data_IF_009065850929
#
_entry.id   IF_009065850929
#
_cell.length_a   1.000
_cell.length_b   1.000
_cell.length_c   1.000
_cell.angle_alpha   90.00
_cell.angle_beta   90.00
_cell.angle_gamma   90.00
#
_symmetry.space_group_name_H-M   'P 1'
#
loop_
_entity.id
_entity.type
_entity.pdbx_description
1 polymer ?
#
# COMPACT_ATOMS: atom_id res chain seq x y z
N UNK A 1 -8.67 -13.87 15.35
CA UNK A 1 -8.49 -13.82 16.86
C UNK A 1 -8.10 -14.77 17.92
N UNK A 2 -7.91 -13.94 19.10
CA UNK A 2 -7.01 -14.81 20.13
C UNK A 2 -8.55 -16.34 20.09
N UNK A 3 -9.41 -16.25 20.36
CA UNK A 3 -10.53 -17.03 20.29
C UNK A 3 -10.76 -18.72 19.17
N UNK A 4 -10.27 -17.76 17.57
CA UNK A 4 -9.95 -18.78 17.03
C UNK A 4 -8.95 -19.44 16.36
N UNK A 5 -8.10 -18.91 17.49
CA UNK A 5 -6.37 -19.56 17.62
C UNK A 5 -6.83 -20.68 18.28
N UNK A 6 -7.24 -21.00 19.72
CA UNK A 6 -7.76 -21.81 20.86
C UNK A 6 -8.62 -22.54 20.51
N UNK A 7 -9.59 -22.38 19.23
CA UNK A 7 -10.25 -23.27 18.74
C UNK A 7 -9.63 -23.96 17.23
N UNK A 8 -8.41 -23.78 17.34
CA UNK A 8 -7.84 -24.14 15.84
C UNK A 8 -6.46 -25.64 16.43
N UNK A 9 -6.99 -26.29 15.67
CA UNK A 9 -6.41 -27.78 15.63
C UNK A 9 -4.58 -27.60 15.58
N UNK A 10 -3.74 -26.72 15.60
CA UNK A 10 -2.65 -26.22 15.73
C UNK A 10 -2.52 -24.98 16.44
N UNK A 11 -2.31 -25.10 17.69
CA UNK A 11 -2.53 -24.04 18.55
C UNK A 11 -0.67 -23.41 18.99
N UNK A 12 0.11 -23.96 18.07
CA UNK A 12 1.60 -23.22 18.25
C UNK A 12 1.71 -22.77 17.34
N UNK A 13 1.33 -23.19 15.70
CA UNK A 13 1.06 -22.12 13.95
C UNK A 13 0.26 -20.73 14.48
N UNK A 14 -1.00 -20.84 14.72
CA UNK A 14 -1.57 -19.56 15.47
C UNK A 14 -0.86 -18.90 16.09
N UNK A 15 -0.09 -19.17 17.05
CA UNK A 15 0.57 -18.21 17.83
C UNK A 15 1.95 -17.22 17.61
N UNK A 16 2.36 -17.72 16.25
CA UNK A 16 3.14 -17.13 15.69
C UNK A 16 2.45 -16.03 14.76
N UNK A 17 1.27 -16.04 14.07
CA UNK A 17 1.06 -15.47 13.39
C UNK A 17 -0.24 -14.40 14.40
N UNK A 18 0.00 -14.42 15.65
CA UNK A 18 -0.38 -13.30 16.44
C UNK A 18 0.66 -11.83 16.43
N UNK A 19 1.19 -11.69 15.68
CA UNK A 19 2.49 -10.58 15.21
C UNK A 19 1.29 -9.59 15.11
N UNK A 20 -0.02 -9.43 14.42
CA UNK A 20 -1.09 -8.75 14.51
C UNK A 20 -1.53 -7.90 15.53
N UNK A 21 -0.99 -8.63 17.10
CA UNK A 21 -1.26 -8.27 18.16
C UNK A 21 -0.81 -6.52 18.04
N UNK A 22 0.52 -6.21 17.82
CA UNK A 22 0.95 -5.10 17.66
C UNK A 22 0.23 -3.98 16.76
N UNK A 23 -1.14 -4.37 16.06
CA UNK A 23 -1.45 -3.66 15.27
C UNK A 23 -2.61 -2.72 16.34
N UNK A 24 -2.69 -3.78 17.52
CA UNK A 24 -3.81 -2.42 18.40
C UNK A 24 -3.06 -2.02 19.39
N UNK A 25 -1.67 -2.03 19.27
CA UNK A 25 -0.59 -0.43 19.77
C UNK A 25 -0.48 0.48 18.92
N UNK A 26 -0.99 0.38 17.40
CA UNK A 26 -0.88 1.41 16.70
C UNK A 26 -2.03 2.51 16.85
N UNK A 27 -3.13 2.48 17.33
CA UNK A 27 -3.77 3.79 17.72
C UNK A 27 -3.11 4.11 18.97
N UNK A 28 -2.53 3.60 19.88
CA UNK A 28 -2.39 3.85 20.88
C UNK A 28 -0.83 5.15 20.89
N UNK A 29 -0.29 4.38 20.21
CA UNK A 29 1.17 4.67 19.56
C UNK A 29 1.10 6.28 19.35
N UNK A 30 0.37 6.10 17.93
CA UNK A 30 -0.25 7.43 17.04
C UNK A 30 -0.94 8.45 17.95
N UNK A 31 -1.61 7.87 18.63
CA UNK A 31 -2.35 9.33 19.77
C UNK A 31 -1.86 9.77 20.73
N UNK A 32 -0.29 8.97 21.01
CA UNK A 32 1.03 9.50 21.84
C UNK A 32 1.79 10.50 20.82
N UNK A 33 1.97 10.24 19.48
CA UNK A 33 2.76 10.85 18.60
C UNK A 33 2.34 12.10 18.18
N UNK A 34 0.77 12.18 18.60
CA UNK A 34 0.14 13.15 18.20
C UNK A 34 -0.41 14.55 19.14
N UNK A 35 -0.10 13.93 20.25
CA UNK A 35 -0.17 14.94 21.45
C UNK A 35 1.10 15.46 21.86
N UNK A 36 2.43 14.98 21.48
CA UNK A 36 3.65 15.40 21.71
C UNK A 36 4.54 15.55 20.24
N UNK A 37 4.37 16.95 20.13
CA UNK A 37 5.25 17.55 19.13
C UNK A 37 6.87 16.82 19.10
N UNK A 38 7.64 16.82 19.72
CA UNK A 38 8.93 16.34 19.78
C UNK A 38 8.85 15.25 19.58
N UNK A 39 7.88 14.04 19.94
CA UNK A 39 7.81 12.70 20.03
C UNK A 39 7.45 12.28 18.66
N UNK A 40 6.40 13.26 18.20
CA UNK A 40 6.26 13.10 16.95
C UNK A 40 6.77 13.28 15.74
N UNK A 41 8.39 14.49 16.12
CA UNK A 41 9.16 14.37 15.15
C UNK A 41 10.38 13.29 15.46
N UNK A 42 10.36 13.16 16.76
CA UNK A 42 11.25 12.07 16.55
C UNK A 42 10.86 10.84 16.27
N UNK A 43 9.80 10.20 16.67
CA UNK A 43 8.93 8.85 15.70
C UNK A 43 8.89 9.29 14.08
N UNK A 44 9.21 10.30 13.21
CA UNK A 44 8.68 10.06 11.88
C UNK A 44 10.34 10.21 11.55
N UNK A 45 11.55 10.74 12.11
CA UNK A 45 12.61 10.19 12.43
C UNK A 45 13.36 8.71 11.66
N UNK A 46 12.67 8.33 13.18
CA UNK A 46 12.58 6.80 13.41
C UNK A 46 12.39 5.86 12.06
N UNK A 47 11.09 6.34 11.76
CA UNK A 47 10.32 6.09 10.34
C UNK A 47 11.17 6.57 9.24
N UNK A 48 11.61 7.45 9.29
CA UNK A 48 12.14 7.57 8.17
C UNK A 48 13.52 6.99 7.81
N UNK A 49 14.29 6.39 9.15
CA UNK A 49 15.29 5.50 8.63
C UNK A 49 14.99 4.24 8.66
N UNK A 50 13.52 3.61 9.15
CA UNK A 50 13.25 2.42 8.67
C UNK A 50 12.79 2.35 7.35
N UNK A 51 12.25 3.22 6.49
CA UNK A 51 12.21 3.24 5.16
C UNK A 51 13.28 3.10 4.07
N UNK A 52 14.42 3.93 4.77
CA UNK A 52 15.28 4.15 4.33
C UNK A 52 16.31 2.46 4.29
N UNK A 53 16.11 1.86 4.86
CA UNK A 53 16.74 0.68 5.27
C UNK A 53 16.16 -0.30 4.44
N UNK A 54 14.80 -0.13 4.67
CA UNK A 54 13.95 -0.96 3.11
C UNK A 54 13.95 -0.67 1.93
N UNK A 55 14.05 0.14 1.53
CA UNK A 55 14.61 1.02 0.50
C UNK A 55 16.03 0.16 -0.17
N UNK A 56 17.20 0.04 1.21
CA UNK A 56 17.96 -0.33 0.57
C UNK A 56 18.20 -1.75 0.54
N UNK A 57 17.24 -2.45 1.08
CA UNK A 57 17.00 -3.79 0.53
C UNK A 57 16.32 -4.12 -1.00
N UNK A 58 15.58 -3.41 -0.62
CA UNK A 58 14.37 -3.24 -2.32
C UNK A 58 15.52 -3.02 -3.48
N UNK A 59 16.43 -2.17 -3.92
CA UNK A 59 17.65 -1.32 -4.41
C UNK A 59 18.44 -2.56 -4.51
N UNK A 60 18.81 -3.25 -3.39
CA UNK A 60 19.83 -4.24 -3.47
C UNK A 60 18.92 -5.59 -4.47
N UNK A 61 17.86 -6.39 -4.18
CA UNK A 61 16.91 -6.97 -4.63
C UNK A 61 17.20 -6.67 -6.15
N UNK A 62 16.45 -5.36 -6.48
CA UNK A 62 16.85 -4.65 -7.85
C UNK A 62 17.70 -5.14 -8.69
N UNK A 63 19.25 -4.59 -8.22
CA UNK A 63 20.28 -4.68 -8.83
C UNK A 63 20.93 -6.50 -8.91
N UNK A 64 20.02 -7.36 -7.32
CA UNK A 64 21.47 -8.73 -7.93
C UNK A 64 20.67 -9.50 -8.01
N UNK A 65 19.13 -9.45 -8.45
CA UNK A 65 18.03 -10.33 -8.56
C UNK A 65 17.46 -10.46 -10.04
N UNK A 66 17.74 -11.85 -10.48
CA UNK A 66 17.44 -12.10 -12.09
C UNK A 66 15.78 -11.86 -12.30
N UNK A 67 15.06 -10.83 -13.26
CA UNK A 67 13.70 -11.04 -13.73
C UNK A 67 13.52 -12.83 -13.81
N UNK A 68 12.19 -13.24 -14.02
CA UNK A 68 11.92 -14.06 -13.47
C UNK A 68 11.40 -14.13 -15.34
N UNK A 69 11.43 -15.27 -15.73
CA UNK A 69 11.25 -16.17 -17.18
C UNK A 69 10.02 -14.96 -18.21
N UNK A 70 10.05 -14.32 -19.07
CA UNK A 70 9.56 -13.37 -19.49
C UNK A 70 9.45 -11.94 -18.86
N UNK A 71 9.26 -11.49 -17.34
CA UNK A 71 9.74 -10.55 -17.26
C UNK A 71 11.00 -9.61 -17.76
N UNK A 72 10.78 -8.49 -18.15
CA UNK A 72 12.13 -7.53 -18.61
C UNK A 72 12.55 -6.80 -17.53
N UNK A 73 11.96 -6.58 -16.57
CA UNK A 73 12.50 -6.02 -14.78
C UNK A 73 12.73 -6.76 -13.58
N UNK A 74 13.04 -7.14 -13.09
CA UNK A 74 13.06 -7.58 -11.25
C UNK A 74 11.93 -6.43 -10.51
N UNK A 75 10.75 -7.10 -10.36
CA UNK A 75 9.62 -6.61 -9.88
C UNK A 75 10.51 -7.07 -7.82
N UNK A 76 11.04 -5.61 -7.39
CA UNK A 76 10.92 -5.43 -6.29
C UNK A 76 10.26 -5.51 -5.20
N UNK A 77 10.62 -6.35 -3.80
CA UNK A 77 9.41 -6.79 -3.22
C UNK A 77 9.68 -5.98 -1.57
N UNK A 78 10.87 -5.60 -1.43
CA UNK A 78 11.94 -5.39 -0.49
C UNK A 78 11.89 -6.32 0.84
N UNK A 79 11.56 -5.92 1.92
CA UNK A 79 11.70 -6.58 3.00
C UNK A 79 10.00 -7.34 3.27
N UNK A 80 9.14 -7.11 2.72
CA UNK A 80 7.86 -7.25 2.47
C UNK A 80 7.35 -8.34 2.02
N UNK A 81 8.31 -9.15 1.07
CA UNK A 81 8.01 -10.13 0.56
C UNK A 81 6.69 -10.10 -0.69
N UNK A 82 6.27 -9.27 -1.13
CA UNK A 82 5.86 -9.01 -2.20
C UNK A 82 5.38 -7.22 -2.59
N UNK A 83 6.01 -7.22 -3.71
CA UNK A 83 6.12 -5.92 -4.74
C UNK A 83 4.73 -4.96 -4.52
N UNK A 84 3.56 -5.28 -4.25
CA UNK A 84 2.62 -4.71 -4.15
C UNK A 84 2.07 -4.11 -2.56
N UNK A 85 2.44 -4.97 -1.50
CA UNK A 85 2.44 -4.63 -0.31
C UNK A 85 3.53 -3.36 -0.01
N UNK A 86 4.92 -3.63 -0.95
CA UNK A 86 6.25 -2.58 -0.57
C UNK A 86 5.67 -1.43 -1.00
N UNK A 87 4.83 -1.58 -2.19
CA UNK A 87 5.11 -0.07 -3.03
C UNK A 87 3.73 0.60 -2.19
N UNK A 88 3.04 0.22 -1.87
CA UNK A 88 1.61 0.37 -1.21
C UNK A 88 2.13 1.34 0.42
N UNK A 89 3.15 0.63 1.05
CA UNK A 89 4.34 1.13 2.70
C UNK A 89 4.97 2.61 1.51
N UNK A 90 5.22 2.05 0.72
CA UNK A 90 6.48 3.31 0.20
C UNK A 90 5.50 5.01 -0.05
N UNK A 91 4.25 3.95 -0.48
CA UNK A 91 3.01 5.50 -0.94
C UNK A 91 2.92 6.05 0.30
N UNK A 92 2.55 5.42 0.95
CA UNK A 92 2.07 6.35 2.22
C UNK A 92 2.87 6.53 3.23
N UNK A 93 4.30 5.91 2.86
CA UNK A 93 5.52 6.98 3.49
C UNK A 93 5.56 8.25 2.76
N UNK A 94 6.03 8.22 1.45
CA UNK A 94 6.38 9.91 1.18
C UNK A 94 5.72 10.82 1.86
N UNK A 95 4.46 10.94 2.01
CA UNK A 95 3.54 12.34 2.54
C UNK A 95 4.15 12.31 3.73
N UNK A 96 4.62 11.51 4.68
CA UNK A 96 4.94 11.42 6.25
C UNK A 96 6.57 12.15 6.12
N UNK A 97 7.16 11.30 5.45
CA UNK A 97 8.47 11.94 5.16
C UNK A 97 8.77 13.55 4.45
N UNK A 98 7.89 13.90 3.69
CA UNK A 98 7.65 15.48 3.64
C UNK A 98 7.56 15.90 4.29
N UNK A 99 6.64 15.56 5.39
CA UNK A 99 5.95 16.37 7.09
C UNK A 99 7.46 16.84 7.79
N UNK A 100 8.70 15.93 7.81
CA UNK A 100 9.60 16.76 8.38
C UNK A 100 10.13 17.97 7.99
N UNK A 101 10.43 18.51 8.99
CA UNK A 101 10.60 20.16 8.83
C UNK A 101 12.13 20.75 9.16
N UNK A 102 12.72 21.33 9.02
CA UNK A 102 14.26 22.21 9.53
C UNK A 102 15.07 21.61 9.78
N UNK A 103 16.51 21.71 9.56
CA UNK A 103 17.40 21.41 9.86
C UNK A 103 17.93 19.99 8.44
N UNK A 104 19.10 19.41 8.50
CA UNK A 104 19.46 18.40 7.81
C UNK A 104 18.46 17.26 7.35
N UNK A 105 18.11 16.89 8.73
CA UNK A 105 17.24 15.77 8.77
C UNK A 105 15.86 15.92 7.23
N UNK A 106 15.73 17.16 7.34
CA UNK A 106 14.38 17.69 6.18
C UNK A 106 15.26 16.83 5.16
N UNK A 107 16.37 17.31 4.39
CA UNK A 107 16.87 17.14 3.64
C UNK A 107 17.04 15.34 2.80
N UNK A 108 17.66 15.02 3.92
CA UNK A 108 17.70 13.30 3.99
C UNK A 108 16.22 12.42 4.14
N UNK A 109 15.20 13.16 4.91
CA UNK A 109 13.65 12.61 4.46
C UNK A 109 13.30 12.64 3.06
N UNK A 110 14.13 14.00 2.66
CA UNK A 110 13.44 14.33 0.71
C UNK A 110 14.18 13.52 0.38
N UNK A 111 15.43 13.17 0.52
CA UNK A 111 15.63 12.33 -0.76
C UNK A 111 15.39 10.36 -0.14
N UNK A 112 14.88 10.33 0.44
CA UNK A 112 14.75 8.88 0.68
C UNK A 112 12.94 9.05 0.27
N UNK A 113 12.06 10.11 0.49
CA UNK A 113 11.40 10.29 -0.50
C UNK A 113 11.41 10.32 -1.90
N UNK A 114 12.26 10.78 -2.07
CA UNK A 114 12.71 10.74 -4.04
C UNK A 114 13.46 9.03 -3.68
N UNK A 115 13.95 8.50 -3.17
CA UNK A 115 14.02 7.49 -3.51
C UNK A 115 13.07 6.35 -3.29
N UNK A 116 11.71 6.50 -2.79
CA UNK A 116 10.55 5.56 -2.76
C UNK A 116 10.16 5.84 -3.98
N UNK A 117 10.17 7.23 -4.40
CA UNK A 117 9.60 7.53 -5.85
C UNK A 117 9.91 6.67 -6.86
N UNK A 118 11.20 6.36 -7.07
CA UNK A 118 12.02 5.44 -7.74
C UNK A 118 11.97 4.24 -7.27
N UNK A 119 11.83 3.51 -6.39
CA UNK A 119 11.36 2.71 -6.04
C UNK A 119 10.11 1.98 -6.18
N UNK A 120 9.10 2.75 -5.92
CA UNK A 120 7.87 2.59 -6.35
C UNK A 120 7.84 2.20 -8.36
N UNK A 121 8.59 2.75 -8.84
CA UNK A 121 8.90 2.35 -10.34
C UNK A 121 9.39 0.80 -10.29
N UNK A 122 10.38 0.70 -9.38
CA UNK A 122 10.88 -0.71 -9.90
C UNK A 122 9.81 -1.93 -9.17
N UNK A 123 9.22 -1.44 -8.76
CA UNK A 123 7.54 -2.40 -8.49
C UNK A 123 6.41 -2.74 -9.23
N UNK A 124 7.15 -1.89 -10.38
CA UNK A 124 5.91 -1.69 -11.70
C UNK A 124 4.50 -1.74 -11.02
N UNK A 125 3.89 -1.43 -9.94
CA UNK A 125 2.76 -1.32 -9.33
C UNK A 125 1.83 -0.47 -9.63
N UNK A 126 1.19 -0.35 -10.81
CA UNK A 126 0.40 0.93 -11.45
C UNK A 126 -0.61 1.30 -10.58
N UNK A 127 -0.93 1.47 -9.60
CA UNK A 127 -2.36 1.40 -8.55
C UNK A 127 -0.91 2.41 -7.82
N UNK A 128 0.15 1.94 -7.44
CA UNK A 128 0.81 3.07 -6.07
C UNK A 128 1.08 4.25 -6.64
N UNK A 129 1.09 4.12 -8.09
CA UNK A 129 1.30 5.72 -8.74
C UNK A 129 0.28 6.63 -8.65
N UNK A 130 -0.51 5.53 -9.04
CA UNK A 130 -1.88 6.96 -8.65
C UNK A 130 -2.13 7.28 -7.22
N UNK A 131 -2.32 6.68 -6.27
CA UNK A 131 -2.37 6.75 -5.04
C UNK A 131 -1.04 7.59 -4.44
N UNK A 132 0.12 7.73 -4.89
CA UNK A 132 1.20 8.38 -4.81
C UNK A 132 0.53 10.04 -5.34
N UNK A 133 0.20 10.11 -6.28
CA UNK A 133 -0.20 10.94 -7.02
C UNK A 133 -1.37 11.48 -5.99
N UNK A 134 -2.24 11.04 -6.02
CA UNK A 134 -3.64 11.43 -5.18
C UNK A 134 -2.83 11.99 -4.21
N UNK A 135 -1.87 11.14 -3.01
CA UNK A 135 -1.42 11.38 -1.65
C UNK A 135 -0.77 13.05 -1.50
N UNK A 136 0.03 13.28 -2.69
CA UNK A 136 0.64 14.87 -2.89
C UNK A 136 -0.37 15.54 -3.20
N UNK A 137 -1.36 15.45 -3.92
CA UNK A 137 -2.00 16.32 -4.08
C UNK A 137 -2.91 16.88 -3.04
N UNK A 138 -3.12 15.22 -2.40
CA UNK A 138 -4.21 15.96 -0.39
C UNK A 138 -2.79 16.73 0.12
N UNK A 139 -1.45 16.14 0.20
CA UNK A 139 -0.96 16.68 1.14
C UNK A 139 -0.58 18.58 0.76
N UNK A 140 -0.55 18.59 -0.25
CA UNK A 140 0.06 20.19 -0.72
C UNK A 140 -1.40 20.95 -0.97
N UNK A 141 -2.58 20.43 -1.50
CA UNK A 141 -4.39 20.36 -1.13
C UNK A 141 -4.73 21.17 -0.23
N UNK A 142 -4.15 20.58 1.31
CA UNK A 142 -4.37 20.75 2.49
C UNK A 142 -3.76 22.19 3.30
N UNK A 143 -2.74 22.82 2.08
CA UNK A 143 -1.78 24.13 2.37
C UNK A 143 -2.69 24.91 1.82
N UNK A 144 -4.03 24.39 1.09
CA UNK A 144 -4.82 25.76 0.86
C UNK A 144 -6.36 25.76 1.73
N UNK A 145 -6.17 24.84 1.95
CA UNK A 145 -7.31 25.32 2.99
C UNK A 145 -6.79 26.44 4.22
N UNK A 146 -7.59 27.00 4.64
CA UNK A 146 -7.42 28.41 5.51
C UNK A 146 -8.16 27.97 6.69
N UNK A 147 -7.15 27.31 7.56
CA UNK A 147 -6.89 27.49 8.30
C UNK A 147 -7.37 28.55 9.32
N UNK A 148 -8.82 28.82 10.39
CA UNK A 148 -9.13 29.92 10.96
C UNK A 148 -7.77 30.10 12.04
N UNK A 149 -6.75 30.58 11.52
CA UNK A 149 -5.93 31.15 12.64
C UNK A 149 -6.19 32.89 13.01
N UNK A 150 -6.39 32.33 14.24
CA UNK A 150 -7.22 33.62 15.19
C UNK A 150 -5.69 34.67 15.11
N UNK A 151 -5.65 35.74 14.51
CA UNK A 151 -5.27 37.08 14.55
C UNK A 151 -4.09 37.08 15.48
N UNK A 152 -3.07 37.74 14.92
CA UNK A 152 -2.17 39.05 15.58
C UNK A 152 -1.09 39.63 14.49
N UNK A 153 -1.37 40.89 14.05
CA UNK A 153 -0.43 42.03 13.95
C UNK A 153 0.54 41.54 12.99
N UNK A 154 0.21 41.73 11.91
CA UNK A 154 1.25 42.08 10.37
C UNK A 154 2.38 41.17 10.01
N UNK A 155 1.19 40.01 9.26
CA UNK A 155 2.43 39.45 8.20
C UNK A 155 1.80 39.66 6.99
N UNK A 156 2.41 40.08 5.91
CA UNK A 156 2.50 40.50 4.45
C UNK A 156 1.65 39.64 4.27
N UNK A 157 1.02 39.89 2.89
CA UNK A 157 0.48 39.25 1.91
C UNK A 157 1.36 38.22 0.89
N UNK A 158 2.34 38.10 1.69
CA UNK A 158 3.54 38.03 0.65
C UNK A 158 4.53 36.45 0.96
N UNK A 159 4.25 35.56 -0.13
CA UNK A 159 5.05 34.18 -0.14
C UNK A 159 4.51 33.29 0.74
N UNK A 160 3.53 32.09 0.06
CA UNK A 160 3.93 30.94 -0.31
C UNK A 160 2.41 30.23 -1.09
N UNK A 161 1.75 30.82 -1.60
CA UNK A 161 0.59 29.93 -2.35
C UNK A 161 1.64 28.78 -3.90
N UNK A 162 2.74 29.83 -4.58
CA UNK A 162 3.60 28.98 -5.43
C UNK A 162 3.88 27.87 -5.40
N UNK A 163 4.47 27.70 -4.44
CA UNK A 163 5.55 26.67 -3.86
C UNK A 163 4.44 25.09 -3.87
N UNK A 164 3.08 25.17 -3.59
CA UNK A 164 1.91 24.50 -3.09
C UNK A 164 1.69 23.99 -4.45
N UNK A 165 1.15 25.31 -5.36
CA UNK A 165 0.62 25.04 -6.63
C UNK A 165 1.56 24.25 -7.87
N UNK A 166 2.85 24.70 -7.37
CA UNK A 166 4.21 23.74 -8.36
C UNK A 166 4.10 22.59 -8.01
N UNK A 167 4.02 21.85 -6.52
CA UNK A 167 4.32 20.84 -6.15
C UNK A 167 2.87 20.27 -6.66
N UNK A 168 1.71 20.74 -6.53
CA UNK A 168 0.40 20.45 -7.27
C UNK A 168 0.62 19.91 -8.91
N UNK A 169 0.85 20.72 -9.15
CA UNK A 169 1.31 20.96 -10.45
C UNK A 169 2.48 19.57 -11.39
N UNK A 170 3.01 19.47 -10.55
CA UNK A 170 4.17 18.69 -10.69
C UNK A 170 3.72 17.38 -10.47
N UNK A 171 2.81 16.60 -9.46
CA UNK A 171 2.29 16.14 -9.04
C UNK A 171 0.99 15.68 -10.10
N UNK A 172 0.04 16.36 -10.78
CA UNK A 172 -0.30 15.37 -11.64
C UNK A 172 0.27 15.86 -13.05
N UNK A 173 1.25 16.42 -13.23
CA UNK A 173 1.81 15.78 -14.87
C UNK A 173 2.71 14.49 -14.77
N UNK A 174 3.12 14.09 -13.14
CA UNK A 174 3.80 13.11 -12.77
C UNK A 174 2.69 11.88 -13.20
N UNK A 175 1.66 12.40 -12.76
CA UNK A 175 0.32 11.07 -12.65
C UNK A 175 0.08 11.13 -14.25
N UNK A 176 0.14 12.16 -14.55
CA UNK A 176 -0.54 12.53 -16.09
C UNK A 176 -0.05 11.69 -17.30
N UNK A 177 2.00 11.66 -17.34
CA UNK A 177 2.62 11.42 -18.00
C UNK A 177 2.91 9.96 -17.46
N UNK A 178 2.37 9.45 -16.55
CA UNK A 178 2.96 7.99 -16.07
C UNK A 178 1.65 7.16 -16.55
N UNK A 179 0.20 7.64 -16.28
CA UNK A 179 -0.88 6.69 -16.89
C UNK A 179 -1.01 6.94 -18.25
N UNK A 180 -0.33 7.90 -18.99
CA UNK A 180 -0.51 7.71 -20.57
C UNK A 180 1.03 7.17 -21.16
N UNK A 181 2.16 7.05 -20.57
CA UNK A 181 3.16 6.38 -20.94
C UNK A 181 3.41 4.72 -20.94
N UNK A 182 2.54 3.91 -19.90
CA UNK A 182 2.11 3.26 -19.02
C UNK A 182 0.86 2.24 -19.92
N UNK A 183 0.04 2.89 -20.06
CA UNK A 183 -1.36 2.05 -20.44
C UNK A 183 -0.94 2.11 -22.11
N UNK A 184 -0.94 3.07 -22.61
CA UNK A 184 -1.67 3.31 -23.64
C UNK A 184 -2.86 3.89 -23.77
N UNK A 185 -4.07 4.35 -24.68
CA UNK A 185 -5.25 5.14 -24.17
C UNK A 185 -6.35 3.62 -24.54
N UNK A 186 -5.67 3.13 -25.62
CA UNK A 186 -6.52 1.57 -25.86
C UNK A 186 -6.59 0.72 -24.25
N UNK A 187 -5.62 0.66 -23.62
CA UNK A 187 -5.77 -0.31 -22.23
C UNK A 187 -6.56 0.30 -21.34
N UNK A 188 -6.66 1.83 -21.43
CA UNK A 188 -7.37 2.85 -20.21
C UNK A 188 -9.16 2.26 -20.62
N UNK A 189 -9.26 2.56 -21.95
CA UNK A 189 -10.83 2.14 -22.47
C UNK A 189 -11.35 0.85 -22.83
N UNK A 190 -10.31 -0.14 -22.51
CA UNK A 190 -11.06 -1.84 -22.70
C UNK A 190 -10.93 -1.99 -21.29
N UNK A 191 -9.77 -0.98 -20.19
CA UNK A 191 -10.21 -1.61 -18.96
C UNK A 191 -11.38 -1.19 -18.52
N UNK A 192 -11.87 0.61 -18.66
CA UNK A 192 -13.25 0.75 -18.43
C UNK A 192 -14.28 0.32 -19.28
N UNK A 193 -14.03 -0.25 -20.36
CA UNK A 193 -15.17 -0.84 -20.97
C UNK A 193 -15.16 -2.31 -20.19
N UNK A 194 -14.27 -3.22 -19.97
CA UNK A 194 -14.05 -4.49 -19.07
C UNK A 194 -14.57 -4.40 -17.79
N UNK A 195 -13.97 -2.98 -17.12
CA UNK A 195 -14.79 -2.97 -15.80
C UNK A 195 -16.74 -2.73 -15.68
N UNK A 196 -17.26 -2.40 -16.78
CA UNK A 196 -18.20 -2.38 -16.92
C UNK A 196 -18.69 -4.00 -18.07
N UNK A 197 -18.08 -4.26 -17.90
CA UNK A 197 -18.77 -6.03 -18.72
C UNK A 197 -18.32 -7.32 -18.00
N UNK A 198 -19.77 -7.41 -17.65
CA UNK A 198 -19.50 -9.32 -17.34
C UNK A 198 -18.97 -10.84 -17.91
N UNK A 199 -18.72 -10.41 -18.83
CA UNK A 199 -18.24 -11.15 -20.12
C UNK A 199 -17.01 -12.01 -19.79
N UNK A 200 -16.02 -11.67 -18.76
CA UNK A 200 -14.67 -12.12 -18.68
C UNK A 200 -15.17 -13.88 -17.60
N UNK A 201 -14.11 -14.74 -18.44
CA UNK A 201 -13.72 -16.01 -18.02
C UNK A 201 -13.38 -16.21 -16.18
N UNK A 202 -12.76 -15.24 -16.09
CA UNK A 202 -12.54 -15.19 -14.43
C UNK A 202 -13.70 -14.90 -13.45
N UNK A 203 -14.51 -14.32 -14.34
CA UNK A 203 -15.90 -13.78 -13.13
C UNK A 203 -16.86 -15.17 -12.60
N UNK A 204 -16.59 -16.28 -13.45
CA UNK A 204 -17.14 -17.95 -13.21
C UNK A 204 -15.84 -17.95 -11.96
N UNK A 205 -14.71 -17.78 -11.83
CA UNK A 205 -13.31 -18.18 -11.11
C UNK A 205 -13.91 -17.77 -9.54
N UNK A 206 -14.10 -15.99 -9.69
CA UNK A 206 -14.50 -15.31 -8.45
C UNK A 206 -16.06 -16.09 -7.99
N UNK A 207 -16.84 -15.73 -9.20
CA UNK A 207 -18.32 -16.78 -8.22
C UNK A 207 -18.14 -17.71 -7.79
N UNK A 208 -17.03 -18.76 -8.19
CA UNK A 208 -16.89 -20.25 -7.48
C UNK A 208 -16.26 -20.04 -6.29
N UNK A 209 -15.32 -18.99 -5.88
CA UNK A 209 -14.55 -18.61 -5.00
C UNK A 209 -15.57 -17.87 -3.93
N UNK A 210 -16.32 -17.24 -4.09
CA UNK A 210 -17.41 -16.22 -3.42
C UNK A 210 -18.54 -17.49 -2.55
N UNK A 211 -18.40 -18.36 -3.57
CA UNK A 211 -19.89 -19.40 -3.41
C UNK A 211 -19.14 -20.63 -2.39
N UNK A 212 -18.07 -20.99 -2.71
CA UNK A 212 -16.83 -21.39 -2.15
C UNK A 212 -16.85 -21.00 -0.17
N UNK A 213 -16.63 -19.74 -0.63
CA UNK A 213 -16.29 -19.01 0.81
C UNK A 213 -17.83 -19.08 1.61
N UNK A 214 -18.98 -18.91 1.16
CA UNK A 214 -20.01 -18.63 2.13
C UNK A 214 -20.12 -20.25 2.24
N UNK A 215 -20.08 -21.46 1.26
CA UNK A 215 -20.60 -22.81 1.86
C UNK A 215 -19.10 -22.93 3.12
N UNK A 216 -18.36 -22.78 3.56
CA UNK A 216 -17.53 -22.33 4.33
C UNK A 216 -17.74 -21.82 5.81
N UNK A 217 -18.17 -20.57 5.27
CA UNK A 217 -18.98 -19.63 6.60
C UNK A 217 -20.12 -20.23 7.07
N UNK A 218 -20.98 -21.20 6.30
CA UNK A 218 -22.07 -21.46 6.20
C UNK A 218 -21.61 -22.99 7.82
N UNK A 219 -20.23 -24.03 6.99
CA UNK A 219 -19.79 -24.72 7.89
C UNK A 219 -19.08 -24.34 9.35
N UNK A 220 -18.61 -22.72 9.36
CA UNK A 220 -17.74 -22.68 10.39
C UNK A 220 -18.36 -21.56 11.02
N UNK A 221 -19.50 -21.32 11.31
CA UNK A 221 -19.98 -20.09 11.61
C UNK A 221 -19.57 -19.12 12.78
N UNK A 222 -19.59 -19.80 13.93
CA UNK A 222 -18.93 -19.21 15.40
C UNK A 222 -17.24 -18.53 15.24
N UNK A 223 -16.13 -19.65 14.86
CA UNK A 223 -15.30 -19.41 14.92
C UNK A 223 -14.10 -19.72 13.81
N UNK A 224 -15.27 -20.30 12.93
CA UNK A 224 -14.33 -20.01 11.24
C UNK A 224 -13.29 -21.20 11.63
N UNK A 225 -12.59 -21.57 10.70
CA UNK A 225 -11.47 -22.18 10.57
C UNK A 225 -10.38 -22.07 10.97
N UNK A 226 -10.14 -20.63 11.88
CA UNK A 226 -8.55 -20.75 12.17
C UNK A 226 -7.32 -20.07 11.16
N UNK A 227 -6.63 -18.93 11.57
CA UNK A 227 -5.93 -18.20 10.92
C UNK A 227 -4.58 -19.44 10.10
N UNK A 228 -4.28 -19.04 8.87
CA UNK A 228 -3.21 -19.88 8.38
C UNK A 228 -3.71 -20.99 7.36
N UNK A 229 -5.03 -21.83 7.61
CA UNK A 229 -5.24 -22.84 7.06
C UNK A 229 -6.59 -23.00 6.20
N UNK A 230 -6.09 -21.76 5.42
CA UNK A 230 -7.45 -21.19 4.28
C UNK A 230 -6.30 -22.17 3.59
N UNK A 231 -5.21 -22.36 3.22
CA UNK A 231 -4.39 -23.02 2.05
C UNK A 231 -4.63 -24.24 1.96
N UNK A 232 -4.97 -25.16 3.55
CA UNK A 232 -4.96 -26.04 3.29
C UNK A 232 -6.32 -26.50 3.55
N UNK A 233 -7.18 -25.91 3.45
CA UNK A 233 -9.02 -26.55 3.78
C UNK A 233 -9.59 -25.93 2.68
N UNK A 234 -9.31 -24.93 2.13
CA UNK A 234 -9.93 -24.47 0.42
C UNK A 234 -10.16 -25.67 -0.48
N UNK A 235 -9.17 -26.68 -0.82
CA UNK A 235 -9.82 -27.44 -1.77
C UNK A 235 -10.41 -28.65 -2.18
N UNK A 236 -10.83 -28.64 -0.53
CA UNK A 236 -11.46 -29.78 0.23
C UNK A 236 -13.11 -28.79 0.17
N UNK A 237 -13.15 -27.92 -0.23
CA UNK A 237 -14.60 -26.98 -0.32
C UNK A 237 -14.98 -26.46 -1.54
N UNK A 238 -13.91 -26.39 -2.64
CA UNK A 238 -14.26 -25.62 -3.84
C UNK A 238 -15.25 -26.13 -4.27
N UNK A 239 -16.27 -25.63 -4.63
CA UNK A 239 -17.60 -26.12 -5.80
C UNK A 239 -16.91 -26.58 -7.35
N UNK A 240 -17.95 -27.59 -7.60
CA UNK A 240 -18.04 -28.48 -8.63
C UNK A 240 -17.68 -27.99 -9.74
N UNK A 241 -18.09 -26.67 -10.22
CA UNK A 241 -17.95 -25.87 -11.00
C UNK A 241 -16.84 -24.77 -11.22
N UNK A 242 -15.84 -24.65 -10.21
CA UNK A 242 -14.52 -23.81 -10.20
C UNK A 242 -13.57 -24.48 -10.80
N UNK A 243 -12.68 -23.73 -11.61
CA UNK A 243 -12.31 -24.40 -12.45
C UNK A 243 -10.72 -24.01 -11.88
N UNK A 244 -9.98 -23.76 -10.64
CA UNK A 244 -9.16 -23.64 -9.97
C UNK A 244 -8.99 -24.04 -8.60
N UNK A 245 -8.58 -25.67 -8.36
CA UNK A 245 -8.87 -26.26 -7.16
C UNK A 245 -7.46 -25.70 -6.08
N UNK A 246 -6.41 -24.88 -6.38
CA UNK A 246 -4.99 -25.13 -5.85
C UNK A 246 -4.68 -23.31 -5.10
N UNK A 247 -6.11 -22.62 -5.80
CA UNK A 247 -5.27 -21.34 -5.52
C UNK A 247 -6.51 -20.68 -4.67
N UNK A 248 -6.41 -20.21 -3.52
CA UNK A 248 -7.15 -19.26 -2.53
C UNK A 248 -7.28 -18.18 -2.63
N UNK A 249 -6.56 -17.90 -3.56
CA UNK A 249 -6.63 -16.25 -3.75
C UNK A 249 -6.59 -16.15 -5.34
N UNK A 250 -7.22 -14.89 -5.43
CA UNK A 250 -7.40 -14.32 -7.24
C UNK A 250 -6.34 -13.57 -7.20
N UNK A 251 -5.65 -14.37 -8.20
CA UNK A 251 -4.70 -13.75 -8.74
C UNK A 251 -5.00 -13.08 -9.91
N UNK A 252 -4.84 -11.63 -9.69
CA UNK A 252 -5.37 -10.86 -11.34
C UNK A 252 -4.23 -10.95 -12.49
N UNK A 253 -3.95 -12.24 -12.87
CA UNK A 253 -3.58 -12.32 -14.51
C UNK A 253 -4.49 -11.25 -15.33
N UNK A 254 -3.76 -10.31 -15.53
CA UNK A 254 -3.72 -9.32 -16.67
C UNK A 254 -2.47 -8.51 -16.91
#
# INVERSE_FOLDING_TARGET
>A
SLLSVMASRDRVEGLFELREIFLFAAPVVTWALWRDEKARARGLKVFAVGIFAALFVGFYQAAVTTPAPGDAIYRATGPLGHYMTFSGVLLVSIPALLAIRGGIGRVAAHLVAGLAVAMIGLTLTRSAWIGCGTALVVFYGAGFIPTRQKSSGKAGFQERPAHYAIGLLVALVVITMFVSALAGPDVLLERAASTFSMENPNDLDRLAMAATGLKMIKAHPLLGIGPGLMERVYPAWVVDWGFREQNPHLHNNL
#
